data_IF_776797351189
#
_entry.id   IF_776797351189
#
_cell.length_a   1.000
_cell.length_b   1.000
_cell.length_c   1.000
_cell.angle_alpha   90.00
_cell.angle_beta   90.00
_cell.angle_gamma   90.00
#
_symmetry.space_group_name_H-M   'P 1'
#
loop_
_entity.id
_entity.type
_entity.pdbx_description
1 polymer ?
#
# COMPACT_ATOMS: atom_id res chain seq x y z
N UNK A 1 -2.08 12.51 6.14
CA UNK A 1 -2.88 11.01 6.06
C UNK A 1 -2.16 10.20 6.37
N UNK A 2 -1.50 9.57 6.63
CA UNK A 2 -0.83 8.12 6.37
C UNK A 2 -1.83 7.01 6.59
N UNK A 3 -2.54 6.58 5.58
CA UNK A 3 -3.01 4.58 5.75
C UNK A 3 -2.29 3.74 6.01
N UNK A 4 -2.35 3.34 7.05
CA UNK A 4 -1.47 1.72 7.10
C UNK A 4 -2.71 0.59 7.70
N UNK A 5 -2.29 -0.23 6.51
CA UNK A 5 -3.09 -1.80 6.55
C UNK A 5 -2.26 -2.46 6.85
N UNK A 6 -2.58 -3.72 7.91
CA UNK A 6 -1.49 -4.84 7.97
C UNK A 6 -2.34 -5.92 7.80
N UNK A 7 -1.72 -7.17 7.39
CA UNK A 7 -2.29 -8.85 7.48
C UNK A 7 -1.87 -9.42 8.34
N UNK A 8 -3.53 -10.09 8.80
CA UNK A 8 -3.01 -10.84 9.82
C UNK A 8 -2.30 -12.28 9.59
N UNK A 9 -1.72 -12.95 10.40
CA UNK A 9 -0.97 -13.95 9.80
C UNK A 9 -1.53 -15.17 9.71
N UNK A 10 -1.61 -15.57 8.76
CA UNK A 10 -1.71 -16.91 8.08
C UNK A 10 -0.72 -17.67 7.51
N UNK A 11 0.69 -17.06 7.71
CA UNK A 11 2.11 -17.98 6.93
C UNK A 11 3.01 -17.02 7.40
N UNK A 12 3.02 -16.96 8.97
CA UNK A 12 4.79 -16.09 9.63
C UNK A 12 5.11 -15.22 9.23
N UNK A 13 4.89 -14.71 8.08
CA UNK A 13 5.43 -13.13 7.49
C UNK A 13 3.92 -12.20 7.33
N UNK A 14 4.78 -11.03 8.34
CA UNK A 14 3.19 -10.06 8.05
C UNK A 14 4.26 -8.64 7.84
N UNK A 15 3.36 -8.46 6.36
CA UNK A 15 3.49 -7.63 5.71
C UNK A 15 2.43 -5.84 6.15
N UNK A 16 3.23 -4.68 6.16
CA UNK A 16 2.67 -3.49 7.00
C UNK A 16 2.68 -2.97 5.60
N UNK A 17 1.62 -2.26 4.45
CA UNK A 17 1.78 -1.16 3.22
C UNK A 17 0.44 0.13 4.33
N UNK A 18 1.73 1.22 3.67
CA UNK A 18 0.99 2.64 3.54
C UNK A 18 0.75 3.04 2.36
N UNK A 19 0.02 4.08 2.39
CA UNK A 19 0.42 5.15 1.55
C UNK A 19 1.17 6.39 2.07
N UNK A 20 2.04 6.84 1.36
CA UNK A 20 2.22 8.34 1.61
C UNK A 20 1.99 9.46 0.22
N UNK A 21 1.82 10.15 0.64
CA UNK A 21 1.22 11.39 -0.12
C UNK A 21 1.84 13.14 -0.31
N UNK A 22 3.40 12.39 0.49
CA UNK A 22 3.94 13.98 0.64
C UNK A 22 4.66 14.59 -0.50
N UNK A 23 5.38 15.41 -0.52
CA UNK A 23 6.85 15.85 -1.62
C UNK A 23 6.91 14.52 -2.96
N UNK A 24 6.68 13.30 -2.63
CA UNK A 24 6.60 11.84 -3.52
C UNK A 24 6.05 10.98 -3.02
N UNK A 25 4.35 11.05 -3.42
CA UNK A 25 3.41 10.21 -3.22
C UNK A 25 4.12 8.86 -3.91
N UNK A 26 3.74 7.96 -2.87
CA UNK A 26 4.48 6.26 -3.18
C UNK A 26 3.25 5.25 -2.48
N UNK A 27 2.91 4.60 -2.65
CA UNK A 27 2.44 3.00 -1.84
C UNK A 27 3.79 1.93 -1.49
N UNK A 28 4.45 1.97 -0.13
CA UNK A 28 5.57 1.03 0.32
C UNK A 28 5.10 -0.10 1.41
N UNK A 29 5.48 -1.21 1.60
CA UNK A 29 5.24 -2.17 2.34
C UNK A 29 6.84 -2.16 2.82
N UNK A 30 6.45 -2.62 4.19
CA UNK A 30 7.63 -3.60 5.37
C UNK A 30 7.12 -4.25 5.65
N UNK A 31 8.29 -5.28 5.74
CA UNK A 31 7.88 -6.58 7.00
C UNK A 31 7.66 -5.73 8.17
N UNK A 32 7.00 -6.69 8.74
CA UNK A 32 6.68 -6.24 10.50
C UNK A 32 7.88 -6.30 11.63
N UNK A 33 8.89 -7.23 10.98
CA UNK A 33 10.00 -7.09 11.75
C UNK A 33 10.69 -5.62 11.12
N UNK A 34 10.28 -5.08 10.45
CA UNK A 34 10.89 -3.52 9.69
C UNK A 34 11.78 -4.34 8.74
N UNK A 35 12.24 -5.27 8.43
CA UNK A 35 12.89 -5.81 7.34
C UNK A 35 12.21 -5.87 5.65
N UNK A 36 12.85 -5.70 4.59
CA UNK A 36 12.16 -5.46 3.42
C UNK A 36 11.36 -4.01 2.80
N UNK A 37 11.66 -3.41 2.79
CA UNK A 37 11.01 -2.33 2.84
C UNK A 37 11.14 -1.92 1.44
N UNK A 38 9.96 -1.81 0.69
CA UNK A 38 10.11 -1.69 -0.99
C UNK A 38 9.13 -0.70 -1.52
N UNK A 39 9.21 -0.18 -1.89
CA UNK A 39 8.25 0.77 -3.00
C UNK A 39 7.51 -0.30 -4.07
N UNK A 40 5.99 -0.28 -3.91
CA UNK A 40 5.37 -0.82 -4.68
C UNK A 40 4.82 -0.01 -5.84
N UNK A 41 4.76 1.18 -5.74
CA UNK A 41 3.93 2.04 -5.99
C UNK A 41 4.65 3.52 -6.24
N UNK A 42 5.45 4.26 -7.70
CA UNK A 42 5.88 5.73 -7.58
C UNK A 42 5.28 6.57 -8.46
N UNK A 43 4.45 5.67 -9.81
CA UNK A 43 4.39 6.79 -10.40
C UNK A 43 2.46 6.37 -10.72
N UNK A 44 2.24 7.50 -11.68
CA UNK A 44 0.70 7.75 -11.34
C UNK A 44 0.23 7.79 -9.87
N UNK A 45 0.50 8.29 -9.32
CA UNK A 45 -0.19 8.75 -7.87
C UNK A 45 0.33 9.66 -7.16
N UNK A 46 -0.70 10.22 -6.75
CA UNK A 46 -0.85 11.46 -6.03
C UNK A 46 -1.77 11.36 -4.97
N UNK A 47 -2.67 11.21 -4.61
CA UNK A 47 -3.69 11.32 -3.42
C UNK A 47 -4.46 10.08 -3.07
N UNK A 48 -3.00 8.82 -2.53
CA UNK A 48 -3.69 7.86 -2.45
C UNK A 48 -4.63 7.72 -1.11
N UNK A 49 -5.89 8.16 -0.90
CA UNK A 49 -6.43 7.96 -0.09
C UNK A 49 -7.04 6.90 0.25
N UNK A 50 -7.10 5.86 -0.78
CA UNK A 50 -7.76 4.48 -0.14
C UNK A 50 -6.91 3.15 -0.19
N UNK A 51 -6.94 2.54 0.39
CA UNK A 51 -5.67 1.03 0.51
C UNK A 51 -6.42 -0.32 1.04
N UNK A 52 -6.26 -1.09 -0.18
CA UNK A 52 -6.81 -2.20 0.67
C UNK A 52 -6.50 -3.20 0.16
N UNK A 53 -6.38 -4.68 0.77
CA UNK A 53 -5.30 -5.72 0.56
C UNK A 53 -6.78 -7.03 0.53
N UNK A 54 -6.28 -7.74 -0.98
CA UNK A 54 -6.88 -9.19 -0.86
C UNK A 54 -5.63 -10.28 -0.62
N UNK A 55 -6.07 -10.52 0.41
CA UNK A 55 -4.84 -11.83 0.73
C UNK A 55 -4.93 -13.14 0.41
N UNK A 56 -6.50 -13.37 -0.16
CA UNK A 56 -7.03 -14.80 -1.40
C UNK A 56 -5.43 -14.60 -2.78
N UNK A 57 -5.88 -13.06 -3.15
CA UNK A 57 -5.28 -13.05 -4.24
C UNK A 57 -4.53 -12.58 -4.44
N UNK A 58 -3.80 -12.28 -3.31
CA UNK A 58 -2.59 -11.36 -3.11
C UNK A 58 -2.00 -10.09 -3.84
N UNK A 59 -3.24 -9.10 -3.59
CA UNK A 59 -3.60 -7.84 -4.57
C UNK A 59 -3.60 -6.60 -3.19
N UNK A 60 -2.77 -5.84 -4.40
CA UNK A 60 -3.07 -4.55 -3.38
C UNK A 60 -4.02 -3.56 -4.11
N UNK A 61 -5.02 -3.40 -3.79
CA UNK A 61 -5.73 -2.26 -4.52
C UNK A 61 -5.75 -0.51 -3.90
N UNK A 62 -5.90 0.19 -4.62
CA UNK A 62 -5.87 1.45 -4.21
C UNK A 62 -6.38 2.69 -5.24
N UNK A 63 -7.20 3.85 -4.36
CA UNK A 63 -8.41 4.78 -4.61
C UNK A 63 -6.74 6.02 -4.84
N UNK A 64 -6.74 6.88 -6.08
CA UNK A 64 -6.16 7.86 -6.13
C UNK A 64 -7.58 8.82 -6.18
N UNK A 65 -7.55 9.71 -5.21
CA UNK A 65 -8.68 10.88 -5.18
C UNK A 65 -8.54 12.44 -6.33
N UNK A 66 -7.28 12.47 -6.18
CA UNK A 66 -6.47 13.57 -7.65
C UNK A 66 -7.09 12.84 -8.87
N UNK A 67 -6.46 11.86 -8.96
CA UNK A 67 -6.50 11.42 -10.68
C UNK A 67 -8.07 10.58 -10.87
N UNK A 68 -8.42 9.90 -10.03
CA UNK A 68 -10.56 9.76 -10.05
C UNK A 68 -10.18 8.30 -10.74
N UNK A 69 -9.37 7.62 -10.18
CA UNK A 69 -9.46 5.97 -10.21
C UNK A 69 -9.21 5.47 -9.34
N UNK A 70 -9.21 3.96 -9.55
CA UNK A 70 -9.00 2.77 -8.65
C UNK A 70 -8.19 1.73 -9.60
N UNK A 71 -6.93 1.32 -8.97
CA UNK A 71 -5.86 0.75 -9.67
C UNK A 71 -6.02 -0.58 -8.64
N UNK A 72 -4.78 -1.71 -9.03
CA UNK A 72 -4.42 -2.28 -8.09
C UNK A 72 -3.40 -3.04 -8.79
N UNK A 73 -2.23 -3.81 -7.70
CA UNK A 73 -1.13 -4.48 -8.68
C UNK A 73 -0.86 -5.77 -7.45
#
# INVERSE_FOLDING_TARGET
TRVNLTLPPSSGTRWLFWTDWGENPRIERIGMDGSNRSTIISTKIYWPNGLTLDIATRRVYFADSKLDFIDFC
#
